data_IF_887485192219
#
_entry.id   IF_887485192219
#
_cell.length_a   1.000
_cell.length_b   1.000
_cell.length_c   1.000
_cell.angle_alpha   90.00
_cell.angle_beta   90.00
_cell.angle_gamma   90.00
#
_symmetry.space_group_name_H-M   'P 1'
#
loop_
_entity.id
_entity.type
_entity.pdbx_description
1 polymer ?
#
# COMPACT_ATOMS: atom_id res chain seq x y z
N UNK A 1 -5.62 -24.37 -11.65
CA UNK A 1 -5.70 -23.86 -13.28
C UNK A 1 -4.54 -24.52 -13.93
N UNK A 2 -3.43 -24.50 -13.35
CA UNK A 2 -2.54 -25.81 -14.04
C UNK A 2 -1.59 -24.54 -15.18
N UNK A 3 -1.84 -23.19 -14.91
CA UNK A 3 -1.44 -22.22 -15.71
C UNK A 3 0.23 -21.90 -15.76
N UNK A 4 0.65 -22.31 -14.65
CA UNK A 4 2.10 -22.75 -14.64
C UNK A 4 2.86 -24.22 -14.60
N UNK A 5 3.67 -24.58 -15.46
CA UNK A 5 3.60 -26.18 -14.84
C UNK A 5 4.18 -26.62 -13.77
N UNK A 6 4.22 -27.70 -13.46
CA UNK A 6 5.39 -28.16 -12.16
C UNK A 6 6.58 -28.02 -12.99
N UNK A 7 6.97 -28.20 -13.90
CA UNK A 7 8.28 -28.46 -14.75
C UNK A 7 9.12 -26.88 -14.61
N UNK A 8 8.17 -26.07 -14.22
CA UNK A 8 9.16 -24.67 -14.12
C UNK A 8 9.63 -24.92 -12.31
N UNK A 9 9.52 -25.52 -11.39
CA UNK A 9 9.80 -25.89 -10.06
C UNK A 9 11.31 -25.98 -9.92
N UNK A 10 12.01 -26.59 -11.05
CA UNK A 10 13.25 -26.91 -10.71
C UNK A 10 13.90 -25.68 -10.77
N UNK A 11 13.51 -24.64 -11.50
CA UNK A 11 14.55 -23.31 -11.75
C UNK A 11 13.90 -22.26 -10.60
N UNK A 12 13.06 -22.48 -9.92
CA UNK A 12 13.13 -21.63 -8.40
C UNK A 12 13.59 -22.54 -7.59
N UNK A 13 14.31 -23.84 -7.76
CA UNK A 13 14.53 -24.50 -6.28
C UNK A 13 15.91 -23.91 -6.80
N UNK A 14 16.87 -24.16 -8.07
CA UNK A 14 18.48 -23.80 -8.36
C UNK A 14 18.42 -22.49 -7.80
N UNK A 15 17.79 -21.27 -8.01
CA UNK A 15 17.62 -20.41 -7.43
C UNK A 15 18.07 -19.75 -6.02
N UNK A 16 17.08 -20.83 -5.03
CA UNK A 16 16.80 -20.65 -3.98
C UNK A 16 18.29 -21.35 -3.07
N UNK A 17 18.70 -22.12 -3.90
CA UNK A 17 19.90 -22.55 -3.66
C UNK A 17 21.16 -21.55 -3.64
N UNK A 18 21.23 -20.67 -4.58
CA UNK A 18 21.96 -19.90 -4.77
C UNK A 18 21.97 -18.82 -3.50
N UNK A 19 21.41 -18.89 -1.92
CA UNK A 19 21.50 -18.55 -1.19
C UNK A 19 20.32 -17.60 -0.99
N UNK A 20 19.29 -17.60 -1.84
CA UNK A 20 18.30 -16.65 -1.63
C UNK A 20 16.93 -17.83 -0.34
N UNK A 21 16.13 -16.19 0.13
CA UNK A 21 15.38 -17.37 0.98
C UNK A 21 13.84 -17.11 0.48
N UNK A 22 13.75 -16.76 -0.45
CA UNK A 22 12.27 -16.72 -0.98
C UNK A 22 12.31 -16.76 -2.72
N UNK A 23 12.24 -16.88 -2.99
CA UNK A 23 11.96 -17.08 -4.71
C UNK A 23 10.75 -16.96 -5.74
N UNK A 24 10.04 -15.68 -6.37
CA UNK A 24 9.03 -15.68 -7.37
C UNK A 24 9.40 -16.10 -8.47
N UNK A 25 8.41 -16.68 -8.92
CA UNK A 25 8.22 -16.73 -10.47
C UNK A 25 7.30 -15.61 -10.87
N UNK A 26 8.10 -14.64 -11.73
CA UNK A 26 7.00 -14.00 -12.42
C UNK A 26 6.79 -13.66 -14.14
N UNK A 27 5.86 -13.52 -14.52
CA UNK A 27 5.20 -13.93 -15.85
C UNK A 27 5.55 -12.56 -16.79
N UNK A 28 6.48 -12.48 -17.88
CA UNK A 28 7.23 -11.62 -18.37
C UNK A 28 5.80 -10.61 -19.55
N UNK A 29 4.99 -11.38 -19.83
CA UNK A 29 4.23 -10.99 -20.79
C UNK A 29 2.74 -10.93 -20.38
N UNK A 30 2.52 -9.49 -20.27
CA UNK A 30 1.09 -9.32 -20.14
C UNK A 30 0.47 -8.42 -21.16
N UNK A 31 -0.42 -9.25 -22.00
CA UNK A 31 -1.10 -8.64 -23.33
C UNK A 31 -2.34 -7.81 -22.75
N UNK A 32 -2.34 -6.98 -22.33
CA UNK A 32 -3.79 -6.20 -21.72
C UNK A 32 -3.69 -5.01 -22.62
N UNK A 33 -5.07 -4.25 -22.81
CA UNK A 33 -5.32 -3.20 -23.03
C UNK A 33 -4.60 -1.86 -22.46
N UNK A 34 -4.48 -0.76 -22.84
CA UNK A 34 -4.12 0.51 -22.33
C UNK A 34 -4.46 0.90 -20.94
N UNK A 35 -5.82 0.76 -21.00
CA UNK A 35 -6.82 1.14 -19.66
C UNK A 35 -6.16 0.28 -18.84
N UNK A 36 -6.51 -1.07 -18.73
CA UNK A 36 -6.60 -2.05 -17.62
C UNK A 36 -4.77 -1.97 -17.53
N UNK A 37 -3.89 -2.06 -18.11
CA UNK A 37 -2.29 -1.72 -18.01
C UNK A 37 -2.15 -0.75 -16.81
N UNK A 38 -3.08 1.12 -17.00
CA UNK A 38 -3.25 1.69 -16.12
C UNK A 38 -3.56 1.84 -14.45
N UNK A 39 -4.73 0.59 -14.44
CA UNK A 39 -5.54 0.40 -13.39
C UNK A 39 -4.49 -0.72 -12.61
N UNK A 40 -3.83 -1.40 -13.25
CA UNK A 40 -2.85 -2.88 -12.74
C UNK A 40 -1.87 -1.68 -12.11
N UNK A 41 -1.52 -0.49 -12.96
CA UNK A 41 -0.29 0.12 -12.31
C UNK A 41 -0.25 0.86 -10.82
N UNK A 42 -1.54 1.58 -11.46
CA UNK A 42 -2.29 1.94 -9.98
C UNK A 42 -1.97 1.26 -8.89
N UNK A 43 -2.97 0.05 -9.08
CA UNK A 43 -2.61 -0.73 -7.93
C UNK A 43 -1.38 -1.56 -7.55
N UNK A 44 -0.11 -2.15 -8.60
CA UNK A 44 0.73 -2.17 -8.12
C UNK A 44 1.50 -0.98 -7.36
N UNK A 45 1.56 -0.12 -8.03
CA UNK A 45 2.34 1.32 -7.26
C UNK A 45 1.52 2.02 -5.82
N UNK A 46 0.37 1.79 -5.69
CA UNK A 46 -0.24 1.25 -4.77
C UNK A 46 0.15 0.43 -3.39
N UNK A 47 0.52 -0.44 -3.96
CA UNK A 47 0.82 -1.83 -3.06
C UNK A 47 2.11 -1.96 -3.01
N UNK A 48 2.97 -1.17 -4.15
CA UNK A 48 4.44 -1.39 -3.12
C UNK A 48 4.68 0.08 -2.53
N UNK A 49 3.93 0.63 -2.21
CA UNK A 49 4.03 2.01 -1.09
C UNK A 49 3.11 1.58 0.27
N UNK A 50 2.80 0.60 -0.13
CA UNK A 50 1.63 0.12 0.84
C UNK A 50 2.50 -0.87 2.19
N UNK A 51 3.24 -1.75 1.11
CA UNK A 51 3.61 -2.69 2.06
C UNK A 51 5.59 -2.65 1.83
N UNK A 52 5.75 -1.72 1.36
CA UNK A 52 7.21 -1.29 1.52
C UNK A 52 8.03 -2.08 0.46
N UNK A 53 7.12 -2.71 -0.51
CA UNK A 53 8.14 -3.51 -2.05
C UNK A 53 8.99 -3.09 -2.48
N UNK A 54 10.28 -3.06 -2.62
CA UNK A 54 11.39 -2.92 -3.42
C UNK A 54 11.18 -2.59 -4.23
N UNK A 55 11.48 -1.61 -5.54
CA UNK A 55 11.75 -1.13 -6.97
C UNK A 55 12.11 -2.51 -7.42
N UNK A 56 10.89 -2.96 -8.77
CA UNK A 56 11.57 -3.69 -9.44
C UNK A 56 11.11 -5.05 -8.84
N UNK A 57 10.87 -5.30 -8.10
CA UNK A 57 10.10 -7.04 -7.22
C UNK A 57 9.20 -7.44 -8.34
N UNK A 58 8.84 -8.55 -8.64
CA UNK A 58 7.88 -8.84 -9.54
C UNK A 58 7.17 -10.33 -8.84
N UNK A 59 6.20 -10.43 -7.93
CA UNK A 59 5.73 -11.48 -7.51
C UNK A 59 4.30 -11.82 -7.89
N UNK A 60 4.28 -12.87 -7.85
CA UNK A 60 3.57 -13.71 -8.49
C UNK A 60 2.92 -15.34 -7.38
N UNK A 61 2.05 -15.96 -7.63
CA UNK A 61 1.40 -16.78 -6.65
C UNK A 61 2.07 -18.21 -6.39
N UNK A 62 2.96 -18.11 -7.09
CA UNK A 62 3.87 -18.91 -7.53
C UNK A 62 5.72 -18.86 -7.57
N UNK A 63 5.74 -19.64 -6.27
CA UNK A 63 7.17 -18.98 -5.61
C UNK A 63 7.40 -20.41 -4.58
N UNK A 64 8.63 -20.34 -4.05
CA UNK A 64 9.28 -20.88 -3.04
C UNK A 64 9.82 -20.35 -2.16
N UNK A 65 9.89 -20.69 -0.80
CA UNK A 65 10.53 -20.01 0.33
C UNK A 65 11.60 -21.07 1.10
N UNK A 66 12.16 -20.83 2.00
CA UNK A 66 12.72 -21.79 3.10
C UNK A 66 12.06 -22.13 3.57
N UNK A 67 12.18 -22.99 4.51
CA UNK A 67 11.79 -23.58 6.36
C UNK A 67 11.21 -22.51 7.15
N UNK A 68 12.08 -21.40 7.53
CA UNK A 68 12.48 -20.54 8.43
C UNK A 68 11.43 -19.57 7.95
N UNK A 69 11.14 -18.98 6.79
CA UNK A 69 10.40 -18.12 6.35
C UNK A 69 9.14 -19.08 6.42
N UNK A 70 8.43 -19.54 5.92
CA UNK A 70 7.16 -20.77 6.20
C UNK A 70 6.96 -20.59 7.66
N UNK A 71 7.85 -20.86 8.60
CA UNK A 71 7.59 -21.25 9.83
C UNK A 71 7.26 -19.51 10.46
N UNK A 72 7.71 -18.75 10.23
CA UNK A 72 7.45 -17.57 10.90
C UNK A 72 5.92 -17.25 10.49
N UNK A 73 6.04 -17.25 9.05
CA UNK A 73 4.32 -17.02 8.33
C UNK A 73 3.16 -17.64 9.02
N UNK A 74 3.69 -19.12 9.60
CA UNK A 74 2.61 -19.89 10.46
C UNK A 74 2.12 -19.52 11.66
N UNK A 75 3.24 -18.81 12.77
CA UNK A 75 2.59 -18.14 13.40
C UNK A 75 1.95 -17.00 13.67
N UNK A 76 1.72 -15.96 12.50
CA UNK A 76 1.21 -15.52 12.45
C UNK A 76 -0.95 -16.00 12.49
N UNK A 77 -1.41 -15.57 13.67
CA UNK A 77 -2.65 -15.52 13.41
C UNK A 77 -4.36 -14.59 13.03
N UNK A 78 -3.31 -13.60 12.90
CA UNK A 78 -4.72 -12.58 12.41
C UNK A 78 -5.43 -12.78 10.97
N UNK A 79 -6.40 -12.17 11.63
CA UNK A 79 -7.48 -12.83 10.02
C UNK A 79 -7.34 -11.99 8.79
N UNK A 80 -6.65 -10.76 8.73
CA UNK A 80 -6.82 -9.93 7.50
C UNK A 80 -4.78 -9.97 7.07
N UNK A 81 -4.27 -11.47 6.53
CA UNK A 81 -3.13 -11.18 6.36
C UNK A 81 -2.82 -11.17 4.38
N UNK A 82 -1.92 -10.17 4.61
CA UNK A 82 -1.33 -10.09 3.17
C UNK A 82 0.25 -11.22 3.19
N UNK A 83 0.41 -12.35 2.48
CA UNK A 83 1.02 -13.08 2.46
C UNK A 83 2.76 -12.30 2.05
N UNK A 84 2.62 -11.30 1.05
CA UNK A 84 3.58 -10.83 0.08
C UNK A 84 4.11 -9.98 1.27
N UNK A 85 3.41 -9.05 2.01
CA UNK A 85 3.75 -8.22 3.20
C UNK A 85 4.44 -8.78 4.23
N UNK A 86 3.87 -10.36 4.72
CA UNK A 86 4.72 -11.33 5.87
C UNK A 86 6.01 -11.49 5.55
N UNK A 87 6.57 -12.19 4.23
CA UNK A 87 7.40 -12.03 3.50
C UNK A 87 8.31 -11.47 3.76
N UNK A 88 8.18 -9.91 3.11
CA UNK A 88 8.89 -8.83 3.41
C UNK A 88 9.16 -8.65 4.84
N UNK A 89 8.40 -8.49 6.06
CA UNK A 89 9.12 -8.54 7.10
C UNK A 89 9.52 -9.74 7.60
N UNK A 90 10.08 -10.26 7.36
CA UNK A 90 10.77 -12.14 7.56
C UNK A 90 12.23 -11.77 6.69
N UNK A 91 12.12 -11.41 5.47
CA UNK A 91 13.27 -11.13 4.94
C UNK A 91 12.97 -10.68 3.40
N UNK A 92 14.10 -9.99 3.37
CA UNK A 92 14.24 -9.11 1.92
C UNK A 92 15.21 -10.01 1.01
N UNK A 93 15.82 -10.30 1.59
CA UNK A 93 16.26 -11.43 0.48
C UNK A 93 16.02 -12.57 -0.70
N UNK A 94 15.45 -11.79 -1.55
CA UNK A 94 13.99 -12.12 -2.37
C UNK A 94 14.93 -12.22 -3.89
N UNK A 95 15.13 -13.41 -4.65
CA UNK A 95 14.60 -13.52 -6.38
C UNK A 95 13.21 -13.42 -6.80
N UNK A 96 13.34 -13.29 -7.98
CA UNK A 96 12.73 -12.86 -8.82
C UNK A 96 13.45 -13.59 -10.24
N UNK A 97 12.42 -14.67 -10.50
CA UNK A 97 13.03 -15.14 -12.14
C UNK A 97 11.58 -15.55 -13.12
N UNK A 98 11.69 -14.95 -14.27
CA UNK A 98 11.05 -15.44 -15.69
C UNK A 98 10.32 -16.65 -15.26
N UNK A 99 9.13 -17.24 -15.27
CA UNK A 99 8.43 -18.21 -15.72
C UNK A 99 7.46 -18.05 -16.86
N UNK A 100 7.61 -19.52 -17.51
CA UNK A 100 6.44 -19.40 -18.64
C UNK A 100 4.86 -19.64 -17.82
N UNK A 101 4.52 -18.87 -18.40
CA UNK A 101 2.80 -18.89 -18.60
C UNK A 101 2.18 -19.43 -19.75
N UNK A 102 1.20 -20.04 -19.00
CA UNK A 102 -0.08 -21.15 -20.24
C UNK A 102 -1.11 -20.17 -20.38
N UNK A 103 -1.96 -20.18 -21.29
CA UNK A 103 -2.92 -19.95 -21.24
C UNK A 103 -4.31 -20.55 -20.73
N UNK A 104 -5.28 -20.56 -20.22
CA UNK A 104 -5.87 -21.06 -19.02
C UNK A 104 -6.88 -21.95 -19.76
N UNK A 105 -6.60 -23.41 -19.73
CA UNK A 105 -7.60 -24.27 -20.41
C UNK A 105 -8.97 -24.20 -20.47
N UNK A 106 -9.42 -24.07 -19.23
CA UNK A 106 -10.98 -24.06 -18.62
C UNK A 106 -10.84 -22.83 -17.39
N UNK A 107 -11.88 -22.79 -17.72
CA UNK A 107 -12.64 -21.79 -16.57
C UNK A 107 -12.51 -20.22 -17.04
N UNK A 108 -13.60 -19.00 -16.12
CA UNK A 108 -13.44 -17.91 -16.45
C UNK A 108 -12.22 -17.23 -14.89
N UNK A 109 -12.08 -15.90 -15.82
CA UNK A 109 -10.88 -14.85 -14.67
C UNK A 109 -12.03 -14.63 -13.48
N UNK A 110 -11.75 -15.16 -12.21
CA UNK A 110 -12.64 -14.79 -11.01
C UNK A 110 -12.66 -13.59 -10.57
N UNK A 111 -11.82 -12.58 -11.04
CA UNK A 111 -11.53 -11.34 -10.50
C UNK A 111 -12.83 -10.39 -10.78
N UNK A 112 -13.50 -10.30 -10.55
CA UNK A 112 -14.97 -9.14 -9.86
C UNK A 112 -14.64 -8.19 -9.64
N UNK A 113 -14.87 -6.77 -9.91
CA UNK A 113 -14.29 -5.29 -9.30
C UNK A 113 -14.88 -5.66 -7.52
N UNK A 114 -15.54 -6.14 -7.25
CA UNK A 114 -16.27 -5.85 -5.79
C UNK A 114 -14.58 -6.89 -5.17
N UNK A 115 -14.49 -7.98 -5.30
CA UNK A 115 -13.38 -8.66 -4.86
C UNK A 115 -12.19 -8.06 -5.21
N UNK A 116 -11.72 -7.00 -6.11
CA UNK A 116 -10.69 -6.33 -6.32
C UNK A 116 -10.52 -4.70 -5.11
N UNK A 117 -11.87 -4.41 -5.14
CA UNK A 117 -12.05 -3.62 -3.69
C UNK A 117 -11.95 -4.30 -3.12
N UNK A 118 -12.06 -5.46 -2.38
CA UNK A 118 -12.38 -6.12 -1.16
C UNK A 118 -10.50 -6.33 -0.62
N UNK A 119 -9.98 -6.70 -1.90
CA UNK A 119 -8.36 -7.07 -1.65
C UNK A 119 -7.76 -5.96 -1.70
N UNK A 120 -7.97 -4.69 -2.10
CA UNK A 120 -7.39 -3.14 -1.95
C UNK A 120 -7.22 -3.02 -0.25
N UNK A 121 -8.64 -3.18 0.35
CA UNK A 121 -9.15 -2.73 1.50
C UNK A 121 -8.58 -3.38 2.46
N UNK A 122 -8.18 -5.05 2.21
CA UNK A 122 -7.56 -5.75 2.96
C UNK A 122 -5.82 -4.91 3.32
N UNK A 123 -5.48 -4.81 2.01
CA UNK A 123 -3.94 -4.29 1.41
C UNK A 123 -3.49 -2.88 2.57
N UNK A 124 -4.81 -1.83 1.97
CA UNK A 124 -4.86 -0.88 3.21
C UNK A 124 -4.82 -1.01 4.58
N UNK A 125 -5.41 -1.72 4.96
CA UNK A 125 -5.82 -2.38 6.64
C UNK A 125 -4.54 -2.79 6.76
N UNK A 126 -3.88 -3.25 6.31
CA UNK A 126 -1.98 -3.59 6.77
C UNK A 126 -1.12 -2.60 6.95
N UNK A 127 -1.51 -1.51 6.01
CA UNK A 127 -0.62 -0.10 6.11
C UNK A 127 -1.04 0.73 6.98
N UNK A 128 0.47 1.43 7.56
CA UNK A 128 0.43 2.41 8.34
C UNK A 128 0.28 3.64 7.29
N UNK A 129 0.46 3.47 6.23
CA UNK A 129 0.84 4.83 4.93
C UNK A 129 -0.14 5.73 4.90
N UNK A 130 -1.82 4.96 5.00
CA UNK A 130 -2.76 6.03 4.97
C UNK A 130 -2.77 6.94 5.88
N UNK A 131 -2.78 6.25 7.44
CA UNK A 131 -2.73 6.84 8.23
C UNK A 131 -2.08 8.53 8.47
N UNK A 132 -0.31 8.27 8.13
CA UNK A 132 0.72 8.84 7.68
C UNK A 132 -0.06 10.34 7.01
N UNK A 133 -0.04 9.50 5.93
CA UNK A 133 -0.64 10.91 4.75
C UNK A 133 -1.91 11.51 5.26
N UNK A 134 -3.09 10.96 6.58
CA UNK A 134 -3.63 11.73 7.05
C UNK A 134 -3.35 12.39 7.57
N UNK A 135 -1.97 12.40 8.74
CA UNK A 135 -0.82 13.09 9.82
C UNK A 135 -0.88 14.45 8.85
N UNK A 136 0.14 14.01 7.96
CA UNK A 136 0.96 14.87 7.21
C UNK A 136 -0.59 15.95 6.83
N UNK A 137 -1.68 15.70 6.25
CA UNK A 137 -2.16 16.20 5.22
C UNK A 137 -2.70 17.23 6.45
N UNK A 138 -3.65 16.83 7.63
CA UNK A 138 -3.92 17.42 8.43
C UNK A 138 -2.76 18.60 9.59
N UNK A 139 -1.75 17.76 9.54
CA UNK A 139 0.00 18.99 9.73
C UNK A 139 -0.70 20.50 9.03
N UNK A 140 -0.46 20.08 7.68
CA UNK A 140 -0.39 21.16 6.90
C UNK A 140 -1.95 21.89 6.73
N UNK A 141 -2.70 21.23 6.67
CA UNK A 141 -4.23 22.08 7.15
C UNK A 141 -4.00 22.85 8.34
N UNK A 142 -3.97 22.46 9.34
CA UNK A 142 -3.74 22.90 10.89
C UNK A 142 -2.54 24.32 10.62
N UNK A 143 -1.22 24.05 9.67
CA UNK A 143 -0.33 25.23 9.78
C UNK A 143 -1.18 26.44 8.98
N UNK A 144 -1.65 26.01 7.86
CA UNK A 144 -2.66 26.87 6.86
C UNK A 144 -3.73 27.49 7.30
N UNK A 145 -4.85 27.10 8.26
CA UNK A 145 -5.27 27.41 9.29
C UNK A 145 -4.69 28.94 10.10
N UNK A 146 -3.76 28.45 10.66
CA UNK A 146 -3.11 29.25 11.82
C UNK A 146 -2.89 30.66 11.16
N UNK A 147 -1.54 30.62 9.99
CA UNK A 147 -1.48 31.58 9.08
C UNK A 147 -2.58 32.10 8.87
N UNK A 148 -3.49 31.52 8.19
CA UNK A 148 -5.10 32.67 8.22
C UNK A 148 -5.66 33.06 9.08
N UNK A 149 -5.92 32.65 10.07
CA UNK A 149 -5.78 33.27 11.63
C UNK A 149 -5.27 34.41 11.90
N UNK A 150 -3.95 34.37 11.95
CA UNK A 150 -3.27 35.37 12.00
C UNK A 150 -3.23 36.66 11.11
N UNK A 151 -3.42 36.33 9.66
CA UNK A 151 -3.46 37.29 8.89
C UNK A 151 -4.98 37.81 8.95
N UNK A 152 -5.36 37.35 9.34
CA UNK A 152 -7.28 38.05 9.81
C UNK A 152 -7.23 38.72 11.28
N UNK A 153 -6.12 38.16 12.08
CA UNK A 153 -6.10 39.34 12.89
C UNK A 153 -5.65 40.43 12.88
N UNK A 154 -4.44 40.28 12.07
CA UNK A 154 -3.48 41.70 11.72
C UNK A 154 -4.15 42.56 10.65
N UNK A 155 -4.62 41.79 10.03
CA UNK A 155 -6.11 42.81 8.94
C UNK A 155 -6.98 43.20 9.61
N UNK A 156 -7.47 43.33 10.81
CA UNK A 156 -8.62 43.77 11.86
C UNK A 156 -8.22 45.01 12.38
N UNK A 157 -6.44 44.89 12.78
CA UNK A 157 -6.01 45.52 14.37
C UNK A 157 -5.78 46.54 12.62
N UNK A 158 -5.68 46.62 11.66
CA UNK A 158 -5.29 47.50 10.77
C UNK A 158 -6.40 48.22 10.14
N UNK A 159 -6.96 47.51 9.83
CA UNK A 159 -8.45 48.11 9.12
C UNK A 159 -9.73 47.57 10.58
N UNK A 160 -10.39 48.26 11.42
CA UNK A 160 -11.53 47.82 12.45
C UNK A 160 -12.84 48.15 11.97
N UNK A 161 -12.70 48.63 10.22
CA UNK A 161 -14.09 48.47 9.78
C UNK A 161 -14.52 47.34 9.00
N UNK A 162 -13.57 46.63 8.76
CA UNK A 162 -13.54 45.22 8.50
C UNK A 162 -14.71 44.08 9.17
N UNK A 163 -15.27 44.35 8.02
CA UNK A 163 -16.40 43.12 8.64
C UNK A 163 -15.86 41.49 8.44
N UNK A 164 -16.15 40.99 9.75
CA UNK A 164 -14.93 40.19 9.94
C UNK A 164 -15.99 38.41 9.86
N UNK A 165 -16.00 37.99 9.25
CA UNK A 165 -17.41 36.95 9.32
C UNK A 165 -16.59 35.55 8.75
N UNK A 166 -16.55 35.63 7.66
CA UNK A 166 -16.56 34.22 6.47
C UNK A 166 -14.74 33.68 6.74
N UNK A 167 -13.71 35.17 6.75
CA UNK A 167 -11.98 34.59 6.46
C UNK A 167 -11.56 34.08 7.77
N UNK A 168 -12.49 35.05 9.32
CA UNK A 168 -12.05 33.89 10.49
C UNK A 168 -12.83 32.26 10.61
N UNK A 169 -13.79 32.46 9.97
CA UNK A 169 -14.70 31.29 10.27
C UNK A 169 -13.76 29.72 9.74
N UNK A 170 -13.46 30.24 8.54
CA UNK A 170 -12.61 29.27 7.49
C UNK A 170 -11.02 29.09 7.59
N UNK A 171 -10.53 30.07 8.62
CA UNK A 171 -9.41 29.92 8.92
C UNK A 171 -9.60 28.94 10.20
N UNK A 172 -10.22 29.57 11.57
CA UNK A 172 -10.73 28.45 12.19
C UNK A 172 -11.14 26.88 12.08
N UNK A 173 -12.02 27.13 10.99
CA UNK A 173 -12.50 25.60 10.10
C UNK A 173 -11.16 24.76 9.65
N UNK A 174 -10.34 25.22 9.01
CA UNK A 174 -9.23 24.94 8.16
C UNK A 174 -7.97 24.63 9.97
N UNK A 175 -7.86 25.37 10.80
CA UNK A 175 -7.09 25.01 11.89
C UNK A 175 -7.89 23.79 12.35
N UNK A 176 -9.48 23.63 12.82
CA UNK A 176 -9.39 22.80 13.98
C UNK A 176 -9.86 21.58 12.82
N UNK A 177 -10.33 21.51 11.84
CA UNK A 177 -9.95 19.95 10.79
C UNK A 177 -8.71 19.46 10.63
N UNK A 178 -7.60 20.42 11.13
CA UNK A 178 -6.20 19.97 10.47
C UNK A 178 -5.39 19.43 12.20
N UNK A 179 -5.84 20.07 13.27
CA UNK A 179 -5.80 19.39 14.58
C UNK A 179 -6.30 18.19 14.59
N UNK A 180 -7.71 17.87 14.08
CA UNK A 180 -8.59 16.70 14.14
C UNK A 180 -7.56 15.52 13.23
N UNK A 181 -7.19 15.94 12.08
CA UNK A 181 -6.97 14.36 11.33
C UNK A 181 -5.72 14.48 11.91
N UNK A 182 -4.62 15.68 12.11
CA UNK A 182 -3.20 15.02 13.02
C UNK A 182 -3.68 14.36 13.94
N UNK A 183 -4.37 14.53 15.16
CA UNK A 183 -4.89 13.58 15.92
C UNK A 183 -5.12 12.08 15.82
N UNK A 184 -5.89 12.43 14.62
CA UNK A 184 -6.61 10.82 14.20
C UNK A 184 -5.44 10.16 13.82
N UNK A 185 -4.58 10.19 12.55
CA UNK A 185 -3.30 10.42 12.39
C UNK A 185 -2.38 9.60 13.12
N UNK A 186 -2.01 10.33 14.09
CA UNK A 186 -1.12 9.72 15.66
C UNK A 186 -2.05 8.58 15.90
N UNK A 187 -3.30 8.68 16.49
CA UNK A 187 -3.64 7.21 17.13
C UNK A 187 -3.67 6.03 16.63
N UNK A 188 -3.72 6.18 14.84
CA UNK A 188 -3.64 5.31 14.15
C UNK A 188 -2.33 4.82 13.69
N UNK A 189 -1.08 5.79 13.78
CA UNK A 189 -0.05 4.91 13.85
C UNK A 189 0.64 4.36 15.27
N UNK A 190 0.08 4.81 16.75
CA UNK A 190 -0.13 4.04 17.58
C UNK A 190 -0.19 2.66 17.74
N UNK A 191 -2.01 2.46 16.49
CA UNK A 191 -1.98 1.05 16.83
C UNK A 191 -1.74 0.36 15.15
N UNK A 192 -1.33 1.14 14.65
CA UNK A 192 -0.55 0.30 13.44
C UNK A 192 0.81 -0.28 13.89
N UNK A 193 1.31 0.24 15.15
CA UNK A 193 2.66 -0.32 16.14
C UNK A 193 2.37 -1.53 17.15
N UNK A 194 1.01 -1.68 17.64
CA UNK A 194 0.63 -2.64 18.20
C UNK A 194 0.13 -3.64 17.55
#
# INVERSE_FOLDING_TARGET
>A
DLQTRPSQLPKLFEEIEKGYDVVYGYYPEKKHSRFRNFGSWVHFESVRILIGKPKGMKTSSFFVMRKFVRDYIIQYKEPYTHLQGLVLRTTRNISCIPVEHFDRAYGQSGYTFKKLIKLWSNIVGYSVVPLRMATCLGMVFSMLGLIGAIVVIVRKIMNPAMMMGWASLMAAIFFFSGLILFSLGLIGEYIGRM
#
